data_IF_301527695319
#
_entry.id   IF_301527695319
#
_cell.length_a   1.000
_cell.length_b   1.000
_cell.length_c   1.000
_cell.angle_alpha   90.00
_cell.angle_beta   90.00
_cell.angle_gamma   90.00
#
_symmetry.space_group_name_H-M   'P 1'
#
loop_
_entity.id
_entity.type
_entity.pdbx_description
1 polymer ?
#
# COMPACT_ATOMS: atom_id res chain seq x y z
N UNK A 1 -4.90 -2.73 13.32
CA UNK A 1 -3.47 -2.80 13.07
C UNK A 1 -3.06 -2.10 14.13
N UNK A 2 -1.68 -2.08 14.43
CA UNK A 2 -1.04 -0.87 15.47
C UNK A 2 -1.10 0.51 14.64
N UNK A 3 0.11 -0.05 13.72
CA UNK A 3 0.24 1.02 12.51
C UNK A 3 -1.22 1.98 11.90
N UNK A 4 -2.17 1.46 11.47
CA UNK A 4 -3.74 1.89 10.92
C UNK A 4 -4.14 3.20 12.26
N UNK A 5 -3.96 2.40 13.87
CA UNK A 5 -4.12 3.80 14.73
C UNK A 5 -3.56 4.75 14.75
N UNK A 6 -1.91 4.42 14.93
CA UNK A 6 -1.34 5.84 14.94
C UNK A 6 -1.33 6.28 13.37
N UNK A 7 -1.83 5.96 11.89
CA UNK A 7 -2.14 6.91 11.26
C UNK A 7 -3.39 7.28 11.18
N UNK A 8 -4.08 6.90 11.67
CA UNK A 8 -5.30 7.68 11.70
C UNK A 8 -5.65 8.65 12.52
N UNK A 9 -4.72 8.71 13.68
CA UNK A 9 -4.42 9.35 14.64
C UNK A 9 -3.94 10.97 14.42
N UNK A 10 -2.85 10.63 13.87
CA UNK A 10 -1.56 11.37 12.93
C UNK A 10 -3.21 12.41 11.64
N UNK A 11 -3.73 11.37 10.76
CA UNK A 11 -4.22 12.13 10.19
C UNK A 11 -5.62 12.68 10.47
N UNK A 12 -6.00 12.79 11.87
CA UNK A 12 -6.96 13.23 12.40
C UNK A 12 -8.46 12.87 11.96
N UNK A 13 -8.75 11.42 11.93
CA UNK A 13 -9.39 10.83 11.08
C UNK A 13 -10.46 10.03 11.51
N UNK A 14 -11.58 9.36 11.69
CA UNK A 14 -12.59 8.35 12.27
C UNK A 14 -13.19 7.29 11.09
N UNK A 15 -12.41 7.05 9.83
CA UNK A 15 -12.78 6.32 8.80
C UNK A 15 -13.12 4.74 9.02
N UNK A 16 -13.65 4.36 8.31
CA UNK A 16 -14.07 2.69 8.85
C UNK A 16 -12.69 1.88 8.08
N UNK A 17 -12.32 0.95 9.47
CA UNK A 17 -11.04 0.13 9.43
C UNK A 17 -11.06 -0.96 7.87
N UNK A 18 -12.23 -0.72 7.62
CA UNK A 18 -12.45 -1.61 6.16
C UNK A 18 -12.01 -0.61 5.02
N UNK A 19 -12.29 0.56 5.30
CA UNK A 19 -11.72 0.93 3.91
C UNK A 19 -10.41 1.64 3.86
N UNK A 20 -9.71 2.02 5.13
CA UNK A 20 -8.43 2.42 5.30
C UNK A 20 -7.80 0.77 5.21
N UNK A 21 -7.60 0.18 5.67
CA UNK A 21 -7.11 -0.79 5.93
C UNK A 21 -8.01 -2.44 4.84
N UNK A 22 -8.08 -2.45 3.43
CA UNK A 22 -9.12 -3.70 3.06
C UNK A 22 -8.68 -4.88 3.70
N UNK A 23 -7.59 -4.88 3.51
CA UNK A 23 -6.60 -6.33 3.68
C UNK A 23 -5.28 -6.11 4.99
N UNK A 24 -5.95 -6.80 6.21
CA UNK A 24 -5.00 -7.05 7.05
C UNK A 24 -4.55 -8.06 7.02
N UNK A 25 -2.69 -8.71 7.19
CA UNK A 25 -2.10 -10.33 7.43
C UNK A 25 -1.75 -9.98 8.26
N UNK A 26 -2.08 -10.91 9.76
CA UNK A 26 -0.52 -10.95 10.61
C UNK A 26 0.22 -11.41 10.36
N UNK A 27 0.93 -12.07 9.06
CA UNK A 27 2.28 -12.10 9.01
C UNK A 27 2.71 -11.53 8.47
N UNK A 28 4.22 -10.92 8.97
CA UNK A 28 5.17 -10.34 8.24
C UNK A 28 5.89 -10.85 6.90
N UNK A 29 4.99 -10.39 5.44
CA UNK A 29 5.68 -11.13 4.14
C UNK A 29 4.82 -10.11 3.07
N UNK A 30 5.21 -10.70 1.73
CA UNK A 30 4.40 -9.78 0.93
C UNK A 30 2.55 -10.24 1.09
N UNK A 31 2.04 -9.54 0.73
CA UNK A 31 0.62 -9.74 0.21
C UNK A 31 0.15 -11.03 -0.49
N UNK A 32 0.90 -11.21 -1.19
CA UNK A 32 0.76 -12.09 -2.33
C UNK A 32 0.81 -13.69 -1.24
N UNK A 33 2.00 -13.83 -0.49
CA UNK A 33 2.89 -14.75 0.24
C UNK A 33 1.65 -15.03 1.42
N UNK A 34 1.01 -13.92 1.88
CA UNK A 34 0.18 -14.06 2.83
C UNK A 34 -1.13 -14.29 2.75
N UNK A 35 -1.57 -13.98 2.05
CA UNK A 35 -2.82 -14.16 1.08
C UNK A 35 -3.10 -15.55 0.37
N UNK A 36 -1.64 -16.45 -0.09
CA UNK A 36 -1.79 -17.67 -0.32
C UNK A 36 -1.69 -18.48 0.81
N UNK A 37 -0.68 -18.57 2.04
CA UNK A 37 -0.87 -19.22 2.98
C UNK A 37 -2.11 -19.23 3.85
N UNK A 38 -3.08 -18.02 4.27
CA UNK A 38 -4.27 -17.99 5.02
C UNK A 38 -5.74 -18.32 3.56
N UNK A 39 -5.17 -18.96 2.76
CA UNK A 39 -6.36 -19.15 1.66
C UNK A 39 -7.52 -17.92 1.34
N UNK A 40 -6.70 -16.58 1.55
CA UNK A 40 -7.16 -15.44 1.27
C UNK A 40 -7.62 -14.91 -0.13
N UNK A 41 -8.30 -14.24 -1.21
CA UNK A 41 -8.30 -13.78 -2.12
C UNK A 41 -8.16 -12.20 -2.13
N UNK A 42 -6.94 -11.97 -2.39
CA UNK A 42 -7.02 -10.32 -2.67
C UNK A 42 -7.56 -10.00 -3.74
N UNK A 43 -8.93 -9.04 -3.66
CA UNK A 43 -9.80 -8.61 -4.77
C UNK A 43 -9.34 -7.02 -4.75
N UNK A 44 -8.10 -6.79 -5.80
CA UNK A 44 -7.88 -5.28 -6.47
C UNK A 44 -9.12 -4.73 -7.02
N UNK A 45 -9.95 -5.17 -7.32
CA UNK A 45 -11.05 -3.27 -7.58
C UNK A 45 -11.54 -3.25 -6.32
N UNK A 46 -11.89 -4.00 -5.29
CA UNK A 46 -11.93 -3.78 -3.23
C UNK A 46 -11.41 -3.08 -3.03
N UNK A 47 -10.04 -3.16 -3.36
CA UNK A 47 -9.24 -1.98 -2.72
C UNK A 47 -9.25 -0.82 -3.43
N UNK A 48 -9.26 -0.47 -5.05
CA UNK A 48 -9.59 0.81 -5.86
C UNK A 48 -10.64 1.41 -5.36
N UNK A 49 -11.75 0.21 -5.12
CA UNK A 49 -13.02 0.95 -4.55
C UNK A 49 -13.67 1.73 -3.18
N UNK A 50 -12.22 1.28 -2.10
CA UNK A 50 -12.08 1.69 -1.11
C UNK A 50 -11.29 3.24 -0.98
N UNK A 51 -10.18 2.83 -2.06
CA UNK A 51 -9.71 3.96 -2.16
C UNK A 51 -10.63 5.16 -2.62
N UNK A 52 -11.40 5.45 -3.93
CA UNK A 52 -12.56 5.88 -4.42
C UNK A 52 -13.57 6.57 -3.60
N UNK A 53 -13.92 5.70 -2.63
CA UNK A 53 -14.92 6.13 -1.56
C UNK A 53 -13.86 7.03 -0.65
N UNK A 54 -13.09 7.15 -0.48
CA UNK A 54 -11.95 7.91 0.95
C UNK A 54 -11.95 9.12 0.03
N UNK A 55 -11.15 8.65 -1.28
CA UNK A 55 -11.22 10.06 -2.30
C UNK A 55 -12.37 10.78 -2.45
N UNK A 56 -13.64 10.98 -2.18
CA UNK A 56 -14.87 11.21 -2.09
C UNK A 56 -15.16 12.39 -0.59
N UNK A 57 -14.54 12.27 0.22
CA UNK A 57 -14.50 12.54 1.51
C UNK A 57 -13.42 13.60 2.48
N UNK A 58 -12.48 13.47 1.38
CA UNK A 58 -11.20 13.77 1.87
C UNK A 58 -10.36 14.61 0.88
N UNK A 59 -9.86 15.56 1.34
CA UNK A 59 -8.96 16.48 0.04
C UNK A 59 -7.79 16.09 0.03
N UNK A 60 -6.91 15.34 0.98
CA UNK A 60 -5.65 14.24 0.43
C UNK A 60 -5.68 13.05 0.90
N UNK A 61 -5.55 11.94 0.13
CA UNK A 61 -5.40 10.57 1.01
C UNK A 61 -3.26 10.57 0.40
N UNK A 62 -2.87 9.50 1.68
CA UNK A 62 -1.77 8.96 1.44
C UNK A 62 -2.03 7.40 1.26
N UNK A 63 -1.47 6.77 0.17
CA UNK A 63 -1.59 5.36 0.53
C UNK A 63 -0.60 5.32 0.72
N UNK A 64 -0.30 4.01 1.79
CA UNK A 64 1.24 3.52 2.09
C UNK A 64 1.06 1.78 1.53
N UNK A 65 2.19 1.71 0.94
CA UNK A 65 2.78 0.12 0.19
C UNK A 65 2.79 -0.50 1.48
N UNK A 66 3.45 -2.13 1.23
CA UNK A 66 3.84 -2.67 2.05
C UNK A 66 5.52 -3.03 1.27
N UNK A 67 6.23 -3.28 1.98
CA UNK A 67 7.90 -3.33 1.00
C UNK A 67 8.41 -1.96 0.08
N UNK A 68 8.75 -3.09 -0.87
CA UNK A 68 9.42 -2.14 -1.91
C UNK A 68 8.14 -2.38 -2.68
N UNK A 69 8.78 -0.95 -4.30
CA UNK A 69 7.64 -0.91 -5.34
C UNK A 69 7.49 -2.06 -6.34
N UNK A 70 8.22 -3.04 -6.03
CA UNK A 70 7.89 -4.35 -6.85
C UNK A 70 7.45 -5.45 -5.90
N UNK A 71 7.29 -5.44 -4.26
CA UNK A 71 6.42 -6.29 -3.88
C UNK A 71 5.30 -6.59 -4.89
N UNK A 72 4.86 -7.97 -4.83
CA UNK A 72 3.59 -8.83 -5.58
C UNK A 72 2.60 -8.44 -4.36
N UNK A 73 1.76 -8.43 -4.99
CA UNK A 73 0.08 -8.28 -4.28
C UNK A 73 -0.44 -9.53 -4.92
N UNK A 74 -0.35 -9.98 -5.83
CA UNK A 74 -0.48 -10.96 -6.48
C UNK A 74 0.15 -11.70 -7.22
N UNK A 75 0.00 -12.91 -8.11
CA UNK A 75 1.17 -13.18 -8.43
C UNK A 75 1.82 -12.61 -10.00
N UNK A 76 0.93 -11.65 -10.79
CA UNK A 76 1.08 -10.80 -11.71
C UNK A 76 0.66 -9.64 -11.67
N UNK A 77 0.94 -8.65 -10.13
CA UNK A 77 0.50 -7.69 -9.75
C UNK A 77 0.97 -7.34 -8.88
N UNK A 78 1.66 -6.04 -8.75
CA UNK A 78 2.98 -5.58 -7.89
C UNK A 78 2.19 -4.17 -7.53
N UNK A 79 2.94 -3.47 -6.34
CA UNK A 79 2.52 -2.37 -5.76
C UNK A 79 2.90 -1.27 -7.07
N UNK A 80 3.56 -1.25 -7.65
CA UNK A 80 3.60 -0.44 -8.96
C UNK A 80 2.45 -0.49 -10.41
N UNK A 81 1.91 -1.53 -9.94
CA UNK A 81 0.81 -1.77 -10.95
C UNK A 81 -0.36 -1.10 -9.97
N UNK A 82 -0.80 -0.99 -8.36
CA UNK A 82 -1.55 -0.54 -8.13
C UNK A 82 -1.68 0.70 -8.16
N UNK A 83 -0.19 1.85 -8.05
CA UNK A 83 0.01 2.93 -7.87
C UNK A 83 -0.24 3.13 -9.54
N UNK A 84 -0.54 2.40 -10.50
CA UNK A 84 -0.64 3.03 -11.77
C UNK A 84 -2.16 3.14 -11.66
N UNK A 85 -2.75 1.88 -10.96
CA UNK A 85 -4.82 1.83 -11.00
C UNK A 85 -5.01 2.77 -10.54
N UNK A 86 -4.57 3.68 -9.42
CA UNK A 86 -4.77 4.71 -8.75
C UNK A 86 -4.95 6.05 -9.23
N UNK A 87 -3.93 6.11 -10.22
CA UNK A 87 -3.74 7.24 -10.89
C UNK A 87 -2.88 8.14 -9.98
N UNK A 88 -1.73 8.06 -8.47
CA UNK A 88 -1.60 8.34 -7.76
C UNK A 88 0.05 9.08 -7.92
N UNK A 89 0.22 10.47 -7.60
CA UNK A 89 1.75 10.72 -7.55
C UNK A 89 2.20 10.07 -6.39
N UNK A 90 3.57 9.58 -6.76
CA UNK A 90 4.35 9.28 -5.98
C UNK A 90 5.37 9.64 -4.97
N UNK A 91 5.60 9.30 -3.70
CA UNK A 91 6.19 9.86 -2.97
C UNK A 91 7.43 8.68 -2.41
N UNK A 92 8.76 8.86 -2.99
CA UNK A 92 9.49 7.95 -2.70
C UNK A 92 9.91 8.30 -1.04
N UNK A 93 10.23 7.47 -0.55
CA UNK A 93 10.81 7.38 0.91
C UNK A 93 12.39 6.73 1.28
N UNK A 94 12.99 7.32 1.39
CA UNK A 94 14.55 6.88 1.61
C UNK A 94 15.04 6.57 2.57
N UNK A 95 16.09 5.58 2.92
CA UNK A 95 16.79 6.20 4.36
C UNK A 95 18.35 6.28 3.90
N UNK A 96 19.08 7.13 5.01
CA UNK A 96 20.44 6.87 5.08
C UNK A 96 21.36 6.14 5.14
N UNK A 97 21.02 4.68 5.01
CA UNK A 97 21.84 3.68 5.32
C UNK A 97 22.72 3.12 3.97
N UNK A 98 23.66 1.93 3.89
CA UNK A 98 24.64 1.56 2.70
C UNK A 98 23.43 1.16 2.33
N UNK A 99 23.80 1.05 1.11
CA UNK A 99 22.39 0.44 -0.13
C UNK A 99 21.62 1.07 -0.90
N UNK A 100 21.13 2.22 -0.12
CA UNK A 100 19.81 3.54 -0.48
C UNK A 100 20.32 3.42 -1.72
N UNK A 101 21.51 3.98 -2.39
CA UNK A 101 21.83 4.76 -3.56
C UNK A 101 21.27 3.99 -4.50
N UNK A 102 21.54 2.34 -4.56
CA UNK A 102 21.82 1.50 -5.70
C UNK A 102 19.23 1.54 -5.32
N UNK A 103 19.09 1.48 -3.87
CA UNK A 103 17.34 0.92 -3.71
C UNK A 103 16.98 2.37 -4.55
N UNK A 104 17.23 3.51 -4.32
CA UNK A 104 16.32 4.84 -4.22
C UNK A 104 16.40 4.74 -6.04
N UNK A 105 18.04 4.62 -6.76
CA UNK A 105 17.91 4.58 -8.29
C UNK A 105 17.11 3.24 -8.94
N UNK A 106 16.86 2.64 -8.51
CA UNK A 106 16.17 1.49 -9.07
C UNK A 106 14.61 1.80 -8.87
N UNK A 107 14.18 1.71 -7.71
CA UNK A 107 12.93 2.33 -7.65
C UNK A 107 12.22 3.71 -8.37
N UNK A 108 13.23 4.79 -8.75
CA UNK A 108 13.10 5.97 -9.26
C UNK A 108 12.83 5.51 -10.78
N UNK A 109 13.52 4.76 -11.62
CA UNK A 109 13.64 3.78 -12.46
C UNK A 109 12.34 3.82 -12.84
N UNK A 110 11.97 2.77 -11.90
CA UNK A 110 10.65 2.18 -12.28
C UNK A 110 9.07 2.98 -12.00
N UNK A 111 9.51 4.23 -11.66
CA UNK A 111 8.13 5.14 -11.64
C UNK A 111 8.09 5.84 -12.81
#
# INVERSE_FOLDING_TARGET
SKDLSILSNAADVCDPEEFVNPFFFPIPTSPYTAAKNLGIKIDIKHVTKCFRKLNKIHDIILVEGIGGIMTPILKDYAIIDLIKDLNANTIIVTSSKMGTMNHTIMTCNMC
#
